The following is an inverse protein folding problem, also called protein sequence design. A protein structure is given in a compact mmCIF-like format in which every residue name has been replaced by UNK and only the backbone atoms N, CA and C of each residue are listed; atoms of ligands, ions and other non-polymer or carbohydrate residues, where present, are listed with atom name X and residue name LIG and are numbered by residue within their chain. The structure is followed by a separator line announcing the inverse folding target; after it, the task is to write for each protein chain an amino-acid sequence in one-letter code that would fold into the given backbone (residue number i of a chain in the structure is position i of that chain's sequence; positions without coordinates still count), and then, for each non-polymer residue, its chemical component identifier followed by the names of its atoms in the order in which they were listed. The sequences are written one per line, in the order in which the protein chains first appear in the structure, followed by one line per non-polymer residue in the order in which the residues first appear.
data_IF_205918833811
#
_entry.id   IF_205918833811
#
_cell.length_a   1.000
_cell.length_b   1.000
_cell.length_c   1.000
_cell.angle_alpha   90.00
_cell.angle_beta   90.00
_cell.angle_gamma   90.00
#
_symmetry.space_group_name_H-M   'P 1'
#
loop_
_entity.id
_entity.type
_entity.pdbx_description
1 polymer ?
#
# COMPACT_ATOMS: atom_id res chain seq x y z
N UNK A 1 1.89 -14.67 12.19
CA UNK A 1 2.90 -14.06 11.31
C UNK A 1 2.33 -12.29 11.29
N UNK A 2 2.63 -11.78 11.76
CA UNK A 2 2.83 -10.14 11.69
C UNK A 2 3.36 -9.24 10.55
N UNK A 3 2.27 -8.40 9.98
CA UNK A 3 3.40 -7.84 8.67
C UNK A 3 4.25 -7.59 8.80
N UNK A 4 5.60 -7.45 7.95
CA UNK A 4 6.97 -7.28 7.74
C UNK A 4 6.85 -5.41 8.15
N UNK A 5 8.33 -5.41 8.95
CA UNK A 5 8.50 -4.06 9.66
C UNK A 5 7.89 -2.61 9.03
N UNK A 6 8.73 -3.18 7.23
CA UNK A 6 8.51 -1.67 6.51
C UNK A 6 7.28 -1.49 6.22
N UNK A 7 6.08 -2.86 5.87
CA UNK A 7 4.98 -2.48 5.52
C UNK A 7 3.91 -1.97 6.49
N UNK A 8 4.35 -2.01 7.84
CA UNK A 8 3.97 -1.17 9.00
C UNK A 8 3.87 -0.10 9.26
N UNK A 9 5.07 0.89 8.40
CA UNK A 9 5.57 1.97 8.63
C UNK A 9 4.43 2.58 7.21
N UNK A 10 4.41 2.03 6.19
CA UNK A 10 3.74 2.62 5.02
C UNK A 10 2.57 2.41 5.46
N UNK A 11 1.79 1.04 5.90
CA UNK A 11 0.58 1.45 6.59
C UNK A 11 -0.09 2.87 7.48
N UNK A 12 1.15 2.74 8.31
CA UNK A 12 0.73 3.53 9.18
C UNK A 12 0.66 5.33 8.41
N UNK A 13 1.31 5.42 7.65
CA UNK A 13 1.95 6.58 6.38
C UNK A 13 0.88 7.11 5.65
N UNK A 14 0.25 5.40 4.88
CA UNK A 14 -1.51 6.07 4.50
C UNK A 14 -2.25 5.84 5.17
N UNK A 15 -2.47 5.26 6.43
CA UNK A 15 -4.04 5.47 7.03
C UNK A 15 -3.84 7.34 7.67
N UNK A 16 -2.46 8.09 7.89
CA UNK A 16 -2.18 9.33 8.56
C UNK A 16 -2.71 10.41 7.36
N UNK A 17 -2.22 9.98 5.72
CA UNK A 17 -2.64 10.47 4.65
C UNK A 17 -4.32 10.44 4.51
N UNK A 18 -4.65 9.22 4.34
CA UNK A 18 -6.15 9.23 4.71
C UNK A 18 -7.03 9.85 5.42
N UNK A 19 -6.71 10.06 6.57
CA UNK A 19 -7.09 11.37 7.93
C UNK A 19 -6.76 12.75 7.37
N UNK A 20 -5.71 12.95 7.16
CA UNK A 20 -5.80 14.28 6.73
C UNK A 20 -6.13 14.56 5.05
N UNK A 21 -6.12 14.13 4.29
CA UNK A 21 -7.17 14.01 3.02
C UNK A 21 -8.37 15.16 3.81
N UNK A 22 -8.38 16.20 2.83
CA UNK A 22 -9.38 17.30 2.94
C UNK A 22 -9.64 17.79 1.74
N UNK A 23 -9.71 17.44 0.29
CA UNK A 23 -10.36 17.24 -0.52
C UNK A 23 -9.95 16.40 -1.48
N UNK A 24 -10.83 15.85 -2.55
CA UNK A 24 -11.06 15.02 -3.36
C UNK A 24 -9.70 14.05 -4.32
N UNK A 25 -9.07 15.41 -4.82
CA UNK A 25 -7.83 15.01 -5.43
C UNK A 25 -6.71 14.31 -4.25
N UNK A 26 -6.59 14.95 -3.11
CA UNK A 26 -5.52 14.08 -2.30
C UNK A 26 -6.08 12.98 -1.46
N UNK A 27 -7.54 12.83 -2.00
CA UNK A 27 -8.36 11.10 -1.69
C UNK A 27 -7.85 10.41 -2.90
N UNK A 28 -7.57 10.72 -4.03
CA UNK A 28 -7.45 10.16 -5.44
C UNK A 28 -5.71 9.92 -5.26
N UNK A 29 -5.14 10.68 -5.15
CA UNK A 29 -3.98 10.61 -5.28
C UNK A 29 -3.71 9.27 -3.85
N UNK A 30 -3.86 9.67 -2.55
CA UNK A 30 -3.87 8.14 -1.57
C UNK A 30 -4.16 7.15 -2.06
N UNK A 31 -5.53 7.02 -2.98
CA UNK A 31 -6.30 5.71 -3.78
C UNK A 31 -5.19 5.24 -4.71
N UNK A 32 -4.15 6.37 -5.20
CA UNK A 32 -3.25 5.28 -6.23
C UNK A 32 -1.95 5.18 -5.25
N UNK A 33 -1.64 5.55 -4.70
CA UNK A 33 -0.64 4.47 -3.90
C UNK A 33 -0.95 3.73 -3.27
N UNK A 34 -2.02 3.46 -2.61
CA UNK A 34 -2.83 2.05 -2.12
C UNK A 34 -2.72 1.44 -3.40
N UNK A 35 -3.24 1.61 -4.27
CA UNK A 35 -3.37 0.64 -5.78
C UNK A 35 -2.32 -0.13 -6.36
N UNK A 36 -1.13 0.87 -6.05
CA UNK A 36 0.43 0.52 -6.60
C UNK A 36 0.92 -0.19 -5.65
N UNK A 37 0.87 0.23 -4.41
CA UNK A 37 1.13 -1.16 -3.55
C UNK A 37 0.37 -2.68 -3.27
N UNK A 38 -0.99 -2.45 -3.65
CA UNK A 38 -1.65 -3.67 -4.12
C UNK A 38 -1.01 -4.82 -5.20
N UNK A 39 -0.86 -3.68 -6.21
CA UNK A 39 -0.11 -4.36 -7.25
C UNK A 39 1.11 -4.63 -7.01
N UNK A 40 1.98 -3.82 -6.84
CA UNK A 40 3.46 -4.59 -6.37
C UNK A 40 3.39 -6.14 -5.35
N UNK A 41 2.71 -5.86 -4.21
CA UNK A 41 2.52 -6.80 -3.55
C UNK A 41 2.12 -8.40 -4.45
N UNK A 42 0.97 -7.86 -5.12
CA UNK A 42 0.42 -9.26 -6.38
C UNK A 42 1.55 -9.68 -6.82
N UNK A 43 2.40 -8.88 -7.89
CA UNK A 43 3.23 -9.36 -8.85
C UNK A 43 4.39 -10.20 -7.68
N UNK A 44 4.82 -9.49 -6.46
CA UNK A 44 5.97 -9.99 -5.88
C UNK A 44 5.38 -11.35 -5.09
N UNK A 45 4.10 -12.03 -4.74
CA UNK A 45 3.84 -13.05 -4.97
C UNK A 45 3.61 -13.92 -6.04
N UNK A 46 3.35 -13.62 -7.07
CA UNK A 46 3.27 -14.07 -8.19
C UNK A 46 4.59 -14.47 -8.76
N UNK A 47 5.41 -13.82 -8.72
CA UNK A 47 6.95 -13.99 -8.41
C UNK A 47 7.30 -15.68 -7.54
N UNK A 48 7.34 -15.17 -6.34
CA UNK A 48 7.26 -16.00 -5.57
C UNK A 48 6.73 -17.54 -5.94
N UNK A 49 5.20 -17.67 -5.71
CA UNK A 49 4.57 -18.89 -6.88
C UNK A 49 5.63 -19.30 -7.97
N UNK A 50 5.79 -18.56 -8.58
CA UNK A 50 6.58 -19.07 -9.96
C UNK A 50 7.68 -20.03 -10.38
N UNK A 51 8.69 -19.18 -8.91
CA UNK A 51 9.97 -19.90 -8.37
C UNK A 51 10.13 -21.02 -7.88
N UNK A 52 8.89 -21.93 -7.00
CA UNK A 52 8.33 -22.69 -6.07
C UNK A 52 8.26 -23.80 -7.78
#
# INVERSE_FOLDING_TARGET
MGLPLHFQFEKLRLQGAIQQASDMDELKEVAGQLLDLYFMQKAATARVISEK
#
